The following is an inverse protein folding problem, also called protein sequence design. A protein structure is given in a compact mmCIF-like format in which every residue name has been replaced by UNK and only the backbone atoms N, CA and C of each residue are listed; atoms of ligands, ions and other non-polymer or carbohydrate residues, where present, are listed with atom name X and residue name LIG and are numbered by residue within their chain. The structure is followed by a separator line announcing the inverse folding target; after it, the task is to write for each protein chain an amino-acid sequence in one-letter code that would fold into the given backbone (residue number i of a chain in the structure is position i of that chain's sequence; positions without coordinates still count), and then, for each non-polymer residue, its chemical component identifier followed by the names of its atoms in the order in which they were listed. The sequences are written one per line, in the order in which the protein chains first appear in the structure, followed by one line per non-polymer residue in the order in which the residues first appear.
data_IF_917576573472
#
_entry.id   IF_917576573472
#
_cell.length_a   1.000
_cell.length_b   1.000
_cell.length_c   1.000
_cell.angle_alpha   90.00
_cell.angle_beta   90.00
_cell.angle_gamma   90.00
#
_symmetry.space_group_name_H-M   'P 1'
#
loop_
_entity.id
_entity.type
_entity.pdbx_description
1 polymer ?
#
# COMPACT_ATOMS: atom_id res chain seq x y z
N UNK A 1 -7.88 -16.21 -12.15
CA UNK A 1 -7.68 -17.46 -11.41
C UNK A 1 -6.68 -16.82 -9.99
N UNK A 2 -6.89 -16.52 -8.69
CA UNK A 2 -6.26 -16.56 -7.14
C UNK A 2 -6.17 -17.99 -6.62
N UNK A 3 -4.72 -18.42 -7.51
CA UNK A 3 -4.07 -19.45 -6.50
C UNK A 3 -4.13 -19.98 -5.03
N UNK A 4 -4.19 -20.44 -4.18
CA UNK A 4 -4.09 -20.90 -3.15
C UNK A 4 -2.52 -19.94 -2.21
N UNK A 5 -1.48 -20.17 -2.82
CA UNK A 5 -0.33 -19.86 -2.51
C UNK A 5 -0.57 -18.47 -2.61
N UNK A 6 -1.00 -17.48 -3.34
CA UNK A 6 -1.14 -16.16 -3.53
C UNK A 6 -1.70 -15.17 -2.62
N UNK A 7 -3.31 -16.34 -1.82
CA UNK A 7 -4.17 -15.88 -0.89
C UNK A 7 -3.37 -15.76 0.24
N UNK A 8 -2.64 -17.23 0.69
CA UNK A 8 -1.40 -17.00 2.16
C UNK A 8 -0.53 -16.16 1.73
N UNK A 9 -0.14 -15.55 0.61
CA UNK A 9 1.00 -14.08 0.58
C UNK A 9 0.27 -12.69 1.27
N UNK A 10 -1.18 -12.39 0.39
CA UNK A 10 -2.03 -11.60 1.09
C UNK A 10 -2.13 -11.43 2.61
N UNK A 11 -2.54 -12.55 3.28
CA UNK A 11 -2.91 -12.47 4.31
C UNK A 11 -1.75 -12.24 5.18
N UNK A 12 -0.74 -12.72 4.49
CA UNK A 12 0.90 -12.73 5.60
C UNK A 12 1.18 -11.04 5.48
N UNK A 13 1.20 -10.33 4.18
CA UNK A 13 1.58 -9.01 4.04
C UNK A 13 0.54 -8.47 5.21
N UNK A 14 -1.15 -8.65 4.99
CA UNK A 14 -1.96 -7.88 5.87
C UNK A 14 -1.70 -7.97 7.52
N UNK A 15 -0.97 -9.12 7.77
CA UNK A 15 -1.13 -9.24 9.22
C UNK A 15 0.75 -8.66 9.61
N UNK A 16 1.57 -8.62 8.93
CA UNK A 16 2.87 -8.01 8.88
C UNK A 16 2.40 -6.33 9.24
N UNK A 17 1.96 -5.34 7.84
CA UNK A 17 1.88 -4.73 8.09
C UNK A 17 0.92 -3.99 9.42
N UNK A 18 0.06 -4.81 10.13
CA UNK A 18 -0.59 -4.08 11.17
C UNK A 18 0.49 -4.51 12.07
N UNK A 19 1.24 -5.39 12.30
CA UNK A 19 2.28 -5.58 13.23
C UNK A 19 3.31 -4.34 13.07
N UNK A 20 3.60 -4.03 11.58
CA UNK A 20 4.62 -2.89 11.78
C UNK A 20 4.32 -1.43 12.09
N UNK A 21 2.75 -1.61 12.33
CA UNK A 21 2.22 -0.25 12.28
C UNK A 21 1.98 0.24 13.78
N UNK A 22 2.07 -1.28 14.46
CA UNK A 22 1.50 -1.11 16.43
C UNK A 22 3.15 -0.98 16.79
N UNK A 23 4.09 -1.20 16.22
CA UNK A 23 5.53 -0.64 16.81
C UNK A 23 5.81 0.75 16.43
N UNK A 24 5.23 1.47 15.65
CA UNK A 24 5.72 2.90 15.74
C UNK A 24 5.18 3.28 16.97
N UNK A 25 5.99 4.17 17.67
CA UNK A 25 6.05 5.50 18.12
C UNK A 25 4.62 6.45 17.68
N UNK A 26 4.15 6.92 18.55
CA UNK A 26 3.48 7.92 18.88
C UNK A 26 3.79 9.15 17.40
N UNK A 27 3.21 9.51 16.03
CA UNK A 27 4.29 10.24 15.39
C UNK A 27 4.87 9.64 14.44
N UNK A 28 5.14 8.76 15.18
CA UNK A 28 6.14 7.77 14.08
C UNK A 28 5.73 7.73 12.79
N UNK A 29 6.63 7.04 11.46
CA UNK A 29 6.28 6.77 10.21
C UNK A 29 6.72 5.45 9.72
N UNK A 30 5.83 4.63 8.93
CA UNK A 30 6.29 3.54 8.90
C UNK A 30 6.19 3.91 6.58
N UNK A 31 6.83 2.91 5.81
CA UNK A 31 6.82 2.49 4.51
C UNK A 31 6.52 1.28 4.48
N UNK A 32 5.06 0.89 3.86
CA UNK A 32 4.76 -0.11 3.34
C UNK A 32 5.47 -0.37 1.78
N UNK A 33 5.82 -1.65 0.54
CA UNK A 33 6.32 -1.18 -0.65
C UNK A 33 6.53 -2.75 -0.83
N UNK A 34 6.35 -2.92 -2.21
CA UNK A 34 6.28 -4.03 -2.78
C UNK A 34 6.80 -3.91 -4.18
N UNK A 35 7.59 -5.25 -5.05
CA UNK A 35 7.56 -4.92 -6.22
C UNK A 35 6.57 -5.82 -7.35
N UNK A 36 5.16 -5.48 -6.85
CA UNK A 36 4.06 -6.19 -7.69
C UNK A 36 3.25 -5.14 -8.35
N UNK A 37 2.17 -5.11 -9.66
CA UNK A 37 1.29 -4.39 -9.70
C UNK A 37 -0.01 -5.08 -9.21
N UNK A 38 0.29 -5.99 -8.60
CA UNK A 38 -1.39 -6.85 -8.20
C UNK A 38 -2.30 -5.95 -6.73
N UNK A 39 -2.96 -5.05 -6.90
CA UNK A 39 -4.08 -4.70 -6.00
C UNK A 39 -4.27 -5.14 -5.06
N UNK A 40 -4.60 -6.71 -4.68
CA UNK A 40 -4.59 -7.29 -3.61
C UNK A 40 -3.19 -6.91 -2.58
N UNK A 41 -1.85 -7.49 -3.53
CA UNK A 41 -0.86 -7.10 -2.33
C UNK A 41 -0.93 -5.76 -2.16
N UNK A 42 -1.48 -4.79 -2.66
CA UNK A 42 -0.74 -3.79 -2.79
C UNK A 42 -1.89 -2.14 -2.13
N UNK A 43 -3.29 -1.86 -2.66
CA UNK A 43 -4.15 -0.55 -2.06
C UNK A 43 -5.21 -1.92 -1.35
N UNK A 44 -5.32 -2.96 -1.18
CA UNK A 44 -5.95 -3.94 -0.56
C UNK A 44 -5.20 -4.05 0.76
N UNK A 45 -3.59 -4.49 0.80
CA UNK A 45 -3.31 -4.72 2.33
C UNK A 45 -3.46 -3.17 3.34
N UNK A 46 -3.26 -1.88 2.43
CA UNK A 46 -2.98 -0.81 2.99
C UNK A 46 -4.11 -0.44 3.48
N UNK A 47 -5.44 -0.57 2.71
CA UNK A 47 -7.07 -0.08 2.59
C UNK A 47 -7.39 -0.88 4.25
N UNK A 48 -6.68 -2.58 4.03
CA UNK A 48 -6.88 -3.08 5.49
C UNK A 48 -6.25 -2.73 6.48
N UNK A 49 -5.16 -1.59 6.62
CA UNK A 49 -4.28 -1.45 7.53
C UNK A 49 -5.20 0.23 8.24
N UNK A 50 -5.67 0.73 7.02
CA UNK A 50 -6.92 2.00 7.48
C UNK A 50 -7.67 1.62 8.11
N UNK A 51 -8.51 0.36 7.61
CA UNK A 51 -9.70 -0.29 8.09
C UNK A 51 -9.97 -0.68 9.54
N UNK A 52 -8.44 -0.95 10.15
CA UNK A 52 -8.25 -1.63 11.29
C UNK A 52 -7.60 -0.71 12.36
N UNK A 53 -6.35 0.42 12.29
CA UNK A 53 -5.85 1.03 12.43
C UNK A 53 -6.16 2.53 12.63
N UNK A 54 -6.00 3.57 13.37
CA UNK A 54 -5.87 4.78 12.99
C UNK A 54 -4.83 5.91 12.26
N UNK A 55 -4.51 5.17 11.19
CA UNK A 55 -3.47 4.97 10.78
C UNK A 55 -3.53 6.17 9.39
N UNK A 56 -2.30 7.35 9.03
CA UNK A 56 -2.99 8.18 7.85
C UNK A 56 -1.81 7.80 6.96
N UNK A 57 -2.41 8.29 5.40
CA UNK A 57 -1.70 8.26 4.38
C UNK A 57 -0.81 9.73 4.40
N UNK A 58 0.45 9.71 4.15
CA UNK A 58 1.21 10.87 4.15
C UNK A 58 1.60 10.72 2.57
N UNK A 59 1.52 12.09 1.85
CA UNK A 59 1.72 12.10 0.57
C UNK A 59 4.03 11.59 -0.13
N UNK A 60 3.77 10.87 -0.98
CA UNK A 60 4.95 10.80 -1.45
C UNK A 60 5.93 11.57 -2.65
N UNK A 61 6.57 12.44 -1.98
CA UNK A 61 6.57 12.99 -3.64
C UNK A 61 7.86 12.14 -4.50
N UNK A 62 7.22 12.12 -5.96
CA UNK A 62 7.95 10.99 -6.42
C UNK A 62 8.30 11.84 -7.76
N UNK A 63 7.95 13.01 -8.14
CA UNK A 63 8.14 13.69 -9.36
C UNK A 63 7.31 12.92 -10.66
N UNK A 64 7.04 13.13 -11.90
CA UNK A 64 6.43 13.09 -12.73
C UNK A 64 6.60 11.26 -13.03
N UNK A 65 7.12 10.41 -12.79
CA UNK A 65 7.14 9.02 -12.89
C UNK A 65 6.48 7.89 -11.89
N UNK A 66 5.82 8.67 -10.94
CA UNK A 66 4.74 7.81 -10.23
C UNK A 66 3.49 8.48 -10.40
N UNK A 67 2.69 7.32 -10.26
CA UNK A 67 1.31 7.23 -10.58
C UNK A 67 0.31 7.05 -9.65
N UNK A 68 -0.51 7.73 -8.87
CA UNK A 68 -1.13 7.42 -7.53
C UNK A 68 -2.22 6.05 -7.66
N UNK A 69 -2.19 6.22 -6.38
CA UNK A 69 -2.54 4.12 -5.87
C UNK A 69 -4.32 4.15 -6.59
N UNK A 70 -4.66 3.30 -6.43
CA UNK A 70 -6.12 2.82 -6.75
C UNK A 70 -7.16 3.22 -5.86
N UNK A 71 -8.03 3.80 -5.94
CA UNK A 71 -9.53 4.08 -5.54
C UNK A 71 -10.49 3.16 -5.69
N UNK A 72 -10.56 2.10 -6.52
CA UNK A 72 -10.92 1.01 -6.75
C UNK A 72 -10.40 0.39 -7.96
N UNK A 73 -10.87 -1.02 -7.75
CA UNK A 73 -10.40 -2.00 -8.72
C UNK A 73 -11.30 -3.46 -8.53
N UNK A 74 -11.85 -3.75 -9.96
CA UNK A 74 -13.06 -4.68 -10.43
C UNK A 74 -14.13 -3.98 -9.29
N UNK A 75 -14.86 -4.99 -8.50
CA UNK A 75 -16.02 -4.92 -7.71
C UNK A 75 -15.18 -4.37 -6.11
N UNK A 76 -14.20 -3.58 -6.10
CA UNK A 76 -13.65 -3.67 -4.67
C UNK A 76 -13.56 -1.65 -4.69
N UNK A 77 -13.67 -0.96 -3.56
CA UNK A 77 -13.57 -0.43 -3.38
C UNK A 77 -12.59 0.29 -2.32
N UNK A 78 -11.68 0.97 -2.70
CA UNK A 78 -10.77 1.68 -1.08
C UNK A 78 -11.11 3.12 -0.74
N UNK A 79 -10.35 3.19 0.17
CA UNK A 79 -10.35 4.56 0.92
C UNK A 79 -9.49 4.98 -0.07
N UNK A 80 -10.33 6.70 -0.06
CA UNK A 80 -9.54 7.61 -1.25
C UNK A 80 -8.45 8.38 -1.07
N UNK A 81 -7.92 8.41 0.24
CA UNK A 81 -6.46 8.49 0.48
C UNK A 81 -5.52 7.91 -0.23
N UNK A 82 -5.71 6.36 -0.82
CA UNK A 82 -5.24 5.57 -1.39
C UNK A 82 -4.17 6.36 -2.77
N UNK A 83 -4.77 7.45 -3.27
CA UNK A 83 -4.15 7.98 -3.85
C UNK A 83 -3.18 8.80 -3.91
N UNK A 84 -2.54 9.30 -2.42
CA UNK A 84 -1.28 9.37 -1.71
C UNK A 84 -0.30 8.46 -1.90
N UNK A 85 -0.81 7.37 -1.62
CA UNK A 85 0.23 6.10 -2.43
C UNK A 85 0.53 5.83 -3.82
N UNK A 86 1.82 5.54 -4.15
CA UNK A 86 2.78 6.03 -5.67
C UNK A 86 3.01 4.48 -5.97
N UNK A 87 2.63 4.15 -7.24
CA UNK A 87 2.79 3.07 -8.59
C UNK A 87 3.78 3.19 -9.52
N UNK A 88 4.30 2.89 -9.76
CA UNK A 88 5.50 2.53 -10.54
C UNK A 88 5.67 1.72 -11.42
N UNK A 89 5.49 1.80 -12.65
CA UNK A 89 4.89 1.17 -13.96
C UNK A 89 6.82 1.03 -14.78
N UNK A 90 7.14 0.08 -15.78
CA UNK A 90 8.20 -0.31 -15.87
C UNK A 90 8.15 0.54 -17.43
N UNK A 91 7.32 0.62 -17.93
CA UNK A 91 7.16 1.08 -19.28
C UNK A 91 7.27 3.12 -19.08
N UNK A 92 7.47 3.41 -17.58
CA UNK A 92 7.75 4.97 -17.41
C UNK A 92 9.31 4.87 -16.77
N UNK A 93 9.69 4.06 -16.20
CA UNK A 93 10.97 4.04 -15.55
C UNK A 93 12.02 2.94 -15.85
N UNK A 94 12.15 2.73 -16.62
CA UNK A 94 13.19 1.40 -17.17
C UNK A 94 13.16 0.38 -16.07
N UNK A 95 12.45 0.13 -15.13
CA UNK A 95 12.92 -0.42 -13.59
C UNK A 95 11.23 -1.64 -13.64
N UNK A 96 11.79 -2.28 -12.33
CA UNK A 96 11.02 -3.65 -12.00
C UNK A 96 9.70 -2.51 -11.64
N UNK A 97 7.88 -3.25 -11.62
CA UNK A 97 7.12 -2.80 -10.89
C UNK A 97 7.64 -2.15 -9.61
N UNK A 98 6.51 -1.14 -8.31
CA UNK A 98 6.82 -0.92 -7.39
C UNK A 98 5.56 -0.31 -7.28
N UNK A 99 5.60 -0.33 -5.48
CA UNK A 99 4.06 -0.12 -5.46
C UNK A 99 5.11 0.74 -3.92
N UNK A 100 4.55 1.76 -3.41
CA UNK A 100 4.92 2.55 -1.95
C UNK A 100 3.67 3.05 -1.38
N UNK A 101 3.45 3.10 0.05
CA UNK A 101 2.89 3.74 1.09
C UNK A 101 3.32 4.19 1.99
N UNK A 102 3.47 5.48 2.00
CA UNK A 102 3.85 6.11 3.32
C UNK A 102 2.77 6.46 4.71
N UNK A 103 3.14 5.55 5.87
CA UNK A 103 2.64 5.58 6.64
C UNK A 103 2.47 6.23 7.78
N UNK A 104 1.63 7.36 8.69
CA UNK A 104 2.21 8.10 9.73
C UNK A 104 1.34 7.61 10.62
N UNK A 105 1.32 7.29 11.68
CA UNK A 105 0.89 7.32 13.54
C UNK A 105 0.91 8.94 13.97
N UNK A 106 -0.78 9.23 13.93
CA UNK A 106 -1.14 10.21 14.82
C UNK A 106 -0.49 10.28 16.31
N UNK A 107 -1.14 11.59 16.96
CA UNK A 107 -0.48 11.46 17.97
C UNK A 107 -1.51 11.90 19.40
#
# INVERSE_FOLDING_TARGET
MTGPRKAKLVELQKRTILRGYDLLKVKGTMVYATCTYHPLENEAVVDYLLKNREAELLPIETGPAGEPGLTQWQKEHYDRSLQKTVRFYPHRLDSVGFFMARIGKPG
#
